data_IF_380453589690
#
_entry.id   IF_380453589690
#
_cell.length_a   1.000
_cell.length_b   1.000
_cell.length_c   1.000
_cell.angle_alpha   90.00
_cell.angle_beta   90.00
_cell.angle_gamma   90.00
#
_symmetry.space_group_name_H-M   'P 1'
#
loop_
_entity.id
_entity.type
_entity.pdbx_description
1 polymer ?
#
# COMPACT_ATOMS: atom_id res chain seq x y z
N UNK A 1 -20.02 -15.43 -13.60
CA UNK A 1 -19.84 -16.19 -14.91
C UNK A 1 -21.06 -17.38 -14.48
N UNK A 2 -22.27 -17.16 -16.00
CA UNK A 2 -23.17 -18.19 -16.04
C UNK A 2 -23.25 -19.09 -17.21
N UNK A 3 -23.43 -20.06 -16.89
CA UNK A 3 -23.10 -21.22 -18.48
C UNK A 3 -21.99 -21.13 -18.71
N UNK A 4 -20.80 -20.97 -18.20
CA UNK A 4 -18.93 -20.81 -19.45
C UNK A 4 -18.93 -19.11 -19.74
N UNK A 5 -20.07 -18.72 -19.94
CA UNK A 5 -20.28 -16.97 -19.87
C UNK A 5 -19.90 -16.04 -19.07
N UNK A 6 -18.75 -15.30 -19.47
CA UNK A 6 -18.84 -14.51 -18.56
C UNK A 6 -19.85 -12.73 -18.95
N UNK A 7 -19.89 -12.22 -17.68
CA UNK A 7 -20.77 -11.03 -18.36
C UNK A 7 -20.00 -9.57 -17.07
N UNK A 8 -20.23 -8.80 -17.32
CA UNK A 8 -19.88 -7.58 -17.43
C UNK A 8 -20.84 -6.16 -17.56
N UNK A 9 -21.50 -5.66 -16.57
CA UNK A 9 -23.30 -4.53 -16.40
C UNK A 9 -24.08 -5.45 -17.80
N UNK A 10 -24.23 -6.84 -17.59
CA UNK A 10 -25.53 -7.28 -18.17
C UNK A 10 -25.03 -7.72 -19.25
N UNK A 11 -23.74 -7.73 -19.80
CA UNK A 11 -23.67 -7.97 -21.32
C UNK A 11 -22.36 -9.12 -21.43
N UNK A 12 -22.72 -9.53 -22.27
CA UNK A 12 -21.73 -11.05 -22.44
C UNK A 12 -20.18 -10.46 -23.18
N UNK A 13 -19.32 -10.95 -22.16
CA UNK A 13 -17.91 -10.23 -22.86
C UNK A 13 -17.16 -11.63 -22.79
N UNK A 14 -16.46 -11.47 -24.12
CA UNK A 14 -15.03 -12.89 -23.85
C UNK A 14 -13.78 -12.30 -23.69
N UNK A 15 -13.58 -11.15 -23.76
CA UNK A 15 -12.39 -10.30 -23.25
C UNK A 15 -12.68 -8.75 -22.54
N UNK A 16 -12.06 -8.94 -21.44
CA UNK A 16 -11.64 -7.15 -20.87
C UNK A 16 -10.54 -6.46 -20.51
N UNK A 17 -10.82 -5.29 -20.45
CA UNK A 17 -9.65 -4.40 -20.30
C UNK A 17 -9.61 -4.09 -19.35
N UNK A 18 -8.55 -4.07 -18.34
CA UNK A 18 -8.89 -3.05 -17.49
C UNK A 18 -8.83 -1.69 -17.25
N UNK A 19 -9.63 -0.97 -16.66
CA UNK A 19 -9.64 0.77 -17.14
C UNK A 19 -8.49 1.22 -16.73
N UNK A 20 -7.85 0.55 -15.51
CA UNK A 20 -6.95 1.84 -14.58
C UNK A 20 -5.72 0.16 -14.51
N UNK A 21 -4.81 0.91 -13.87
CA UNK A 21 -3.44 -0.09 -13.20
C UNK A 21 -4.18 -0.03 -11.96
N UNK A 22 -4.03 -1.66 -11.45
CA UNK A 22 -4.39 -2.15 -9.89
C UNK A 22 -3.15 -3.03 -9.21
N UNK A 23 -2.56 -2.23 -7.87
CA UNK A 23 -1.54 -2.60 -7.35
C UNK A 23 -2.15 -3.67 -6.14
N UNK A 24 -0.83 -4.46 -6.30
CA UNK A 24 -0.94 -5.50 -5.13
C UNK A 24 -0.18 -4.73 -4.27
N UNK A 25 -0.47 -4.28 -3.05
CA UNK A 25 0.08 -3.86 -1.88
C UNK A 25 0.40 -4.66 -0.80
N UNK A 26 1.58 -4.77 0.42
CA UNK A 26 1.79 -5.90 1.15
C UNK A 26 3.10 -5.03 1.71
N UNK A 27 2.43 -5.15 3.67
CA UNK A 27 2.88 -4.33 4.63
C UNK A 27 4.33 -5.21 4.74
N UNK A 28 5.65 -4.56 5.17
CA UNK A 28 6.71 -5.40 5.91
C UNK A 28 6.48 -6.33 7.02
N UNK A 29 5.66 -5.69 7.76
CA UNK A 29 5.01 -6.43 9.71
C UNK A 29 4.32 -7.29 8.56
N UNK A 30 4.79 -8.60 8.05
CA UNK A 30 3.52 -9.80 7.67
C UNK A 30 2.49 -9.99 8.36
N UNK A 31 2.95 -10.20 9.37
CA UNK A 31 2.18 -10.91 10.41
C UNK A 31 0.71 -9.70 10.89
N UNK A 32 1.15 -8.48 10.97
CA UNK A 32 0.28 -7.73 11.05
C UNK A 32 0.28 -6.34 10.44
N UNK A 33 -0.30 -6.72 9.34
CA UNK A 33 -0.52 -5.87 8.42
C UNK A 33 -1.92 -6.72 7.43
N UNK A 34 -2.84 -5.55 7.73
CA UNK A 34 -4.16 -5.71 7.22
C UNK A 34 -4.13 -5.07 5.31
N UNK A 35 -3.46 -5.94 4.45
CA UNK A 35 -3.12 -6.18 2.61
C UNK A 35 -3.68 -6.13 2.25
N UNK A 36 -3.27 -6.19 0.58
CA UNK A 36 -3.96 -6.63 -0.21
C UNK A 36 -4.28 -8.38 0.11
N UNK A 37 -3.76 -8.74 0.85
CA UNK A 37 -4.17 -10.34 1.12
C UNK A 37 -5.35 -10.37 1.65
N UNK A 38 -5.85 -9.66 2.07
CA UNK A 38 -7.05 -9.46 2.70
C UNK A 38 -8.33 -8.65 2.14
N UNK A 39 -7.66 -7.65 1.28
CA UNK A 39 -9.06 -6.63 0.79
C UNK A 39 -8.36 -6.51 -0.74
N UNK A 40 -7.61 -7.53 -1.45
CA UNK A 40 -7.34 -7.51 -2.96
C UNK A 40 -6.59 -6.21 -3.08
N UNK A 41 -6.89 -6.06 -4.64
CA UNK A 41 -5.91 -4.82 -5.66
C UNK A 41 -6.12 -3.11 -5.01
N UNK A 42 -5.35 -2.46 -5.11
CA UNK A 42 -5.67 -0.97 -4.91
C UNK A 42 -5.57 -0.41 -6.54
N UNK A 43 -6.37 0.23 -7.00
CA UNK A 43 -6.80 0.83 -8.33
C UNK A 43 -5.64 2.35 -8.10
N UNK A 44 -5.10 2.65 -8.75
CA UNK A 44 -4.07 3.91 -9.16
C UNK A 44 -4.87 4.64 -8.55
N UNK A 45 -5.94 5.41 -8.85
CA UNK A 45 -6.94 6.62 -8.54
C UNK A 45 -6.54 6.51 -6.68
N UNK A 46 -6.56 5.73 -5.51
CA UNK A 46 -6.26 5.15 -4.59
C UNK A 46 -4.86 5.57 -3.99
N UNK A 47 -3.92 5.55 -4.90
CA UNK A 47 -2.24 5.80 -4.61
C UNK A 47 -1.91 7.08 -4.62
N UNK A 48 -2.16 7.87 -3.40
CA UNK A 48 -1.50 9.55 -3.16
C UNK A 48 -0.09 9.61 -3.59
N UNK A 49 0.44 8.79 -3.89
CA UNK A 49 2.02 8.70 -3.65
C UNK A 49 3.02 8.05 -3.51
N UNK A 50 4.33 8.05 -3.54
CA UNK A 50 5.75 7.16 -3.15
C UNK A 50 6.24 8.17 -2.20
N UNK A 51 6.31 7.29 -0.64
CA UNK A 51 7.37 7.72 0.30
C UNK A 51 8.92 7.96 -0.10
N UNK A 52 9.47 8.92 0.42
CA UNK A 52 10.64 9.38 -0.54
C UNK A 52 11.48 10.25 0.59
N UNK A 53 10.99 9.79 2.07
CA UNK A 53 12.26 10.75 2.96
C UNK A 53 11.56 10.28 4.49
N UNK A 54 12.31 10.00 5.65
CA UNK A 54 12.10 10.21 6.99
C UNK A 54 12.37 11.23 7.48
N UNK A 55 11.46 11.98 7.53
CA UNK A 55 12.14 13.40 8.37
C UNK A 55 11.71 13.81 9.57
N UNK A 56 11.15 12.85 9.97
CA UNK A 56 11.32 12.78 11.56
C UNK A 56 10.56 11.56 12.06
N UNK A 57 11.39 11.03 13.64
CA UNK A 57 11.22 9.78 14.24
C UNK A 57 11.32 10.18 15.45
N UNK A 58 10.33 9.89 16.21
CA UNK A 58 10.32 9.84 18.03
C UNK A 58 9.89 8.57 18.33
N UNK A 59 11.18 8.35 19.45
CA UNK A 59 10.54 7.48 20.45
C UNK A 59 10.10 7.20 21.66
N UNK A 60 8.94 6.62 21.82
CA UNK A 60 7.49 6.68 22.59
C UNK A 60 8.09 6.38 23.76
N UNK A 61 8.89 6.35 24.38
CA UNK A 61 9.35 5.64 25.55
C UNK A 61 10.44 6.28 26.06
N UNK A 62 11.13 7.51 24.90
CA UNK A 62 12.23 8.38 25.86
C UNK A 62 11.62 9.72 26.16
N UNK A 63 12.07 10.43 27.43
CA UNK A 63 11.86 11.85 27.53
C UNK A 63 12.78 12.50 26.43
N UNK A 64 12.51 14.16 26.10
CA UNK A 64 12.71 14.89 25.29
C UNK A 64 14.27 15.19 25.70
N UNK A 65 15.22 14.75 26.99
CA UNK A 65 16.53 15.31 26.98
C UNK A 65 16.86 13.92 27.00
N UNK A 66 16.36 12.57 26.73
CA UNK A 66 16.82 11.44 27.03
C UNK A 66 16.75 10.38 26.10
N UNK A 67 16.65 11.60 24.43
CA UNK A 67 17.02 10.59 23.15
C UNK A 67 15.59 10.47 22.71
N UNK A 68 14.49 11.13 22.70
CA UNK A 68 13.08 11.21 22.00
C UNK A 68 13.52 10.74 20.62
N UNK A 69 14.45 11.79 19.71
CA UNK A 69 14.62 12.01 18.61
C UNK A 69 15.23 10.97 18.30
N UNK A 70 15.33 10.10 17.31
CA UNK A 70 15.68 9.15 16.62
C UNK A 70 17.07 9.55 15.36
N UNK A 71 17.75 10.31 15.29
CA UNK A 71 18.65 11.20 14.33
C UNK A 71 19.23 9.94 13.38
N UNK A 72 19.34 9.07 13.58
CA UNK A 72 20.10 7.90 12.79
C UNK A 72 19.32 7.23 11.78
N UNK A 73 17.84 7.86 11.91
CA UNK A 73 16.73 7.64 10.98
C UNK A 73 16.08 8.57 10.00
N UNK A 74 17.00 10.08 10.74
CA UNK A 74 16.87 11.47 9.93
C UNK A 74 17.50 11.16 8.81
N UNK A 75 16.68 11.74 7.21
CA UNK A 75 16.60 11.98 5.84
C UNK A 75 17.69 10.57 5.74
N UNK A 76 16.75 9.10 6.17
CA UNK A 76 17.05 8.06 5.59
C UNK A 76 16.08 8.57 4.31
N UNK A 77 17.02 7.72 3.08
CA UNK A 77 15.98 7.54 2.12
C UNK A 77 14.83 6.37 2.05
N UNK A 78 13.35 6.04 1.73
CA UNK A 78 12.20 5.72 2.13
C UNK A 78 12.56 4.35 0.66
N UNK A 79 12.94 4.78 -0.37
CA UNK A 79 12.90 3.86 -1.66
C UNK A 79 14.40 3.06 -0.86
N UNK A 80 13.79 2.09 -1.17
CA UNK A 80 14.78 0.30 0.31
C UNK A 80 15.56 0.05 -1.64
#
# INVERSE_FOLDING_TARGET
MKDGKFYVNGKQVTTYQFKMDYYWMMGDNRHNSLDSRYWGFVPEDHVVGRPVLVWLSLNKDKGWFDGKIRFNRFFKNAER
#
